data_IF_585074990490
#
_entry.id   IF_585074990490
#
_cell.length_a   1.000
_cell.length_b   1.000
_cell.length_c   1.000
_cell.angle_alpha   90.00
_cell.angle_beta   90.00
_cell.angle_gamma   90.00
#
_symmetry.space_group_name_H-M   'P 1'
#
loop_
_entity.id
_entity.type
_entity.pdbx_description
1 polymer ?
#
# COMPACT_ATOMS: atom_id res chain seq x y z
N UNK A 1 7.16 -34.40 -23.05
CA UNK A 1 6.84 -32.82 -23.62
C UNK A 1 5.58 -32.39 -24.08
N UNK A 2 4.60 -33.57 -24.67
CA UNK A 2 3.46 -33.15 -24.81
C UNK A 2 2.32 -32.85 -23.36
N UNK A 3 2.57 -33.79 -21.86
CA UNK A 3 2.05 -33.44 -20.85
C UNK A 3 2.73 -31.89 -20.25
N UNK A 4 3.70 -31.54 -20.64
CA UNK A 4 4.68 -30.13 -20.03
C UNK A 4 3.90 -28.92 -21.24
N UNK A 5 3.34 -28.95 -22.56
CA UNK A 5 2.98 -28.24 -23.17
C UNK A 5 1.40 -28.02 -23.10
N UNK A 6 0.97 -28.71 -22.62
CA UNK A 6 -0.35 -29.11 -22.01
C UNK A 6 -0.60 -28.26 -20.67
N UNK A 7 -0.07 -28.53 -19.85
CA UNK A 7 0.20 -27.75 -18.57
C UNK A 7 0.11 -25.81 -19.04
N UNK A 8 1.11 -25.82 -19.63
CA UNK A 8 1.73 -24.53 -19.78
C UNK A 8 0.43 -24.09 -20.50
N UNK A 9 -0.23 -24.27 -21.66
CA UNK A 9 -1.70 -24.13 -21.90
C UNK A 9 -2.02 -23.71 -21.37
N UNK A 10 -2.73 -25.21 -20.39
CA UNK A 10 -4.12 -24.95 -19.35
C UNK A 10 -3.81 -23.73 -18.48
N UNK A 11 -2.70 -23.89 -17.85
CA UNK A 11 -2.59 -22.46 -16.82
C UNK A 11 -2.74 -21.08 -17.73
N UNK A 12 -2.28 -21.15 -19.00
CA UNK A 12 -2.40 -19.71 -20.12
C UNK A 12 -3.32 -19.40 -19.80
N UNK A 13 -4.43 -20.17 -20.19
CA UNK A 13 -5.93 -20.26 -20.52
C UNK A 13 -6.41 -19.99 -18.87
N UNK A 14 -6.43 -20.90 -18.45
CA UNK A 14 -6.85 -20.37 -16.48
C UNK A 14 -6.74 -18.99 -15.84
N UNK A 15 -5.29 -18.37 -16.28
CA UNK A 15 -4.51 -17.69 -15.07
C UNK A 15 -5.68 -16.62 -15.28
N UNK A 16 -6.67 -15.75 -16.32
CA UNK A 16 -7.35 -15.11 -15.77
C UNK A 16 -8.33 -15.75 -14.44
N UNK A 17 -8.73 -16.52 -14.41
CA UNK A 17 -9.70 -17.20 -13.75
C UNK A 17 -9.13 -18.02 -12.42
N UNK A 18 -7.60 -17.91 -12.58
CA UNK A 18 -6.98 -18.36 -10.74
C UNK A 18 -6.72 -17.56 -10.30
N UNK A 19 -6.31 -16.07 -11.04
CA UNK A 19 -5.77 -15.20 -10.30
C UNK A 19 -6.37 -14.92 -8.91
N UNK A 20 -7.57 -14.65 -9.01
CA UNK A 20 -8.47 -14.39 -7.67
C UNK A 20 -8.80 -15.43 -6.91
N UNK A 21 -8.22 -16.65 -6.84
CA UNK A 21 -7.99 -17.82 -6.08
C UNK A 21 -6.42 -17.54 -5.76
N UNK A 22 -5.67 -17.56 -6.84
CA UNK A 22 -4.34 -17.56 -5.95
C UNK A 22 -4.46 -16.10 -4.77
N UNK A 23 -4.59 -14.71 -5.46
CA UNK A 23 -4.61 -13.70 -4.15
C UNK A 23 -5.48 -14.45 -2.73
N UNK A 24 -6.94 -14.66 -3.10
CA UNK A 24 -7.79 -15.30 -1.79
C UNK A 24 -7.04 -15.62 -1.22
N UNK A 25 -6.26 -16.99 -1.62
CA UNK A 25 -5.38 -17.97 -0.87
C UNK A 25 -3.78 -17.95 0.08
N UNK A 26 -3.57 -16.57 -0.63
CA UNK A 26 -2.45 -16.31 -0.43
C UNK A 26 -2.83 -15.15 1.06
N UNK A 27 -3.50 -14.69 0.69
CA UNK A 27 -4.68 -13.67 2.03
C UNK A 27 -4.84 -14.74 2.68
N UNK A 28 -5.83 -15.11 2.52
CA UNK A 28 -5.95 -16.61 3.57
C UNK A 28 -4.74 -17.33 4.21
N UNK A 29 -3.61 -17.35 4.15
CA UNK A 29 -2.71 -17.70 4.56
C UNK A 29 -2.20 -17.16 5.55
N UNK A 30 -2.34 -15.78 4.94
CA UNK A 30 -1.55 -14.73 5.65
C UNK A 30 -2.30 -14.34 6.90
N UNK A 31 -4.14 -14.04 6.81
CA UNK A 31 -5.04 -14.53 7.86
C UNK A 31 -5.34 -15.53 8.71
N UNK A 32 -5.24 -16.47 8.28
CA UNK A 32 -5.35 -17.14 8.96
C UNK A 32 -5.31 -17.61 10.26
N UNK A 33 -3.58 -17.31 10.49
CA UNK A 33 -3.34 -16.85 12.46
C UNK A 33 -4.23 -16.24 13.07
N UNK A 34 -4.60 -15.40 11.88
CA UNK A 34 -5.73 -14.44 13.38
C UNK A 34 -7.30 -15.27 13.78
N UNK A 35 -7.66 -16.10 12.61
CA UNK A 35 -8.66 -16.77 12.50
C UNK A 35 -8.76 -18.07 14.06
N UNK A 36 -7.29 -18.96 13.94
CA UNK A 36 -6.77 -20.01 14.56
C UNK A 36 -6.63 -19.09 16.43
N UNK A 37 -6.45 -17.86 16.16
CA UNK A 37 -6.01 -17.10 17.85
C UNK A 37 -7.70 -16.89 17.80
N UNK A 38 -8.95 -16.71 17.26
CA UNK A 38 -10.30 -16.50 17.59
C UNK A 38 -10.39 -17.81 18.05
N UNK A 39 -10.46 -18.64 17.61
CA UNK A 39 -11.05 -20.41 17.74
C UNK A 39 -10.24 -20.66 19.10
N UNK A 40 -9.01 -20.66 18.86
CA UNK A 40 -8.44 -20.98 20.10
C UNK A 40 -9.17 -20.01 21.51
N UNK A 41 -9.91 -19.29 21.29
CA UNK A 41 -10.73 -17.93 22.27
C UNK A 41 -12.22 -18.45 22.19
N UNK A 42 -12.58 -19.55 21.92
CA UNK A 42 -13.90 -20.64 21.75
C UNK A 42 -14.86 -19.95 20.73
N UNK A 43 -14.40 -19.27 19.37
CA UNK A 43 -15.17 -18.53 18.61
C UNK A 43 -15.13 -19.80 17.38
N UNK A 44 -16.54 -20.20 17.54
CA UNK A 44 -16.55 -21.33 16.36
C UNK A 44 -15.57 -20.26 14.70
N UNK A 45 -14.86 -21.75 14.12
CA UNK A 45 -14.27 -20.94 12.96
C UNK A 45 -15.31 -20.35 11.52
N UNK A 46 -16.52 -20.97 11.66
CA UNK A 46 -16.82 -20.05 10.36
C UNK A 46 -17.55 -18.29 11.00
N UNK A 47 -17.38 -17.92 12.69
CA UNK A 47 -17.45 -16.92 12.67
C UNK A 47 -16.30 -16.09 12.71
N UNK A 48 -15.33 -17.02 13.04
CA UNK A 48 -13.78 -16.21 13.28
C UNK A 48 -13.34 -16.14 11.69
N UNK A 49 -13.35 -16.55 10.59
CA UNK A 49 -13.57 -16.14 9.28
C UNK A 49 -14.10 -15.17 9.03
N UNK A 50 -15.51 -15.19 8.87
CA UNK A 50 -16.35 -13.91 8.79
C UNK A 50 -15.76 -12.48 9.31
N UNK A 51 -15.68 -12.77 10.28
CA UNK A 51 -14.91 -11.27 11.47
C UNK A 51 -13.60 -11.05 10.38
N UNK A 52 -12.86 -11.78 10.62
CA UNK A 52 -11.27 -11.72 10.03
C UNK A 52 -11.27 -11.01 8.53
N UNK A 53 -12.44 -11.64 8.18
CA UNK A 53 -12.68 -11.21 6.68
C UNK A 53 -13.18 -9.86 6.56
N UNK A 54 -13.81 -9.54 7.28
CA UNK A 54 -14.94 -8.71 7.32
C UNK A 54 -14.23 -6.95 8.51
N UNK A 55 -12.99 -7.67 8.53
CA UNK A 55 -12.54 -6.18 9.61
C UNK A 55 -11.05 -6.29 8.36
N UNK A 56 -10.38 -7.10 7.70
CA UNK A 56 -9.28 -7.19 6.82
C UNK A 56 -10.22 -6.45 5.47
N UNK A 57 -10.71 -6.28 5.14
CA UNK A 57 -12.17 -5.68 3.98
C UNK A 57 -12.09 -4.31 4.49
N UNK A 58 -12.71 -4.19 5.69
CA UNK A 58 -12.86 -2.74 6.61
C UNK A 58 -11.73 -2.00 6.41
N UNK A 59 -10.61 -2.78 6.91
CA UNK A 59 -8.97 -2.02 7.02
C UNK A 59 -8.29 -1.38 5.63
N UNK A 60 -8.76 -2.41 4.72
CA UNK A 60 -8.39 -2.18 3.39
C UNK A 60 -9.08 -1.13 3.12
N UNK A 61 -10.08 -0.69 3.42
CA UNK A 61 -11.09 0.03 2.60
C UNK A 61 -11.34 1.18 3.23
N UNK A 62 -11.19 1.26 4.08
CA UNK A 62 -10.55 2.35 5.37
C UNK A 62 -9.53 3.15 4.86
N UNK A 63 -8.20 2.50 4.17
CA UNK A 63 -6.78 2.64 4.24
C UNK A 63 -7.23 3.52 3.07
N UNK A 64 -7.72 2.59 1.74
CA UNK A 64 -7.47 3.31 0.69
C UNK A 64 -8.82 4.78 0.88
N UNK A 65 -9.73 4.65 1.53
CA UNK A 65 -10.25 6.16 1.58
C UNK A 65 -9.62 6.88 2.60
N UNK A 66 -8.78 6.34 2.87
CA UNK A 66 -7.78 7.94 3.66
C UNK A 66 -6.65 8.25 2.57
N UNK A 67 -6.06 7.30 2.31
CA UNK A 67 -4.69 7.49 1.60
C UNK A 67 -5.33 7.92 0.19
N UNK A 68 -5.69 7.74 -0.88
CA UNK A 68 -6.35 7.88 -1.49
C UNK A 68 -6.88 9.96 -2.28
N UNK A 69 -7.44 10.04 -1.32
CA UNK A 69 -8.00 11.49 -1.16
C UNK A 69 -6.63 12.47 -0.48
N UNK A 70 -5.90 11.84 0.26
CA UNK A 70 -4.91 12.94 0.96
C UNK A 70 -3.91 12.91 0.06
N UNK A 71 -3.44 11.69 -1.00
CA UNK A 71 -2.85 11.84 -2.33
C UNK A 71 -3.28 12.60 -3.33
N UNK A 72 -4.61 12.78 -3.55
CA UNK A 72 -4.93 13.80 -4.13
C UNK A 72 -5.27 15.56 -3.83
N UNK A 73 -5.65 15.85 -2.83
CA UNK A 73 -5.74 16.85 -2.23
C UNK A 73 -4.30 17.25 -1.55
N UNK A 74 -3.16 16.70 -1.42
CA UNK A 74 -1.67 16.93 -1.58
C UNK A 74 -1.12 17.11 -2.92
N UNK A 75 -1.54 16.54 -3.56
CA UNK A 75 -1.25 16.74 -5.31
C UNK A 75 -2.03 17.81 -5.70
N UNK A 76 -2.70 18.14 -5.55
CA UNK A 76 -3.47 19.42 -6.12
C UNK A 76 -2.83 21.07 -5.30
N UNK A 77 -2.52 20.87 -3.97
CA UNK A 77 -2.10 21.44 -2.80
C UNK A 77 -0.37 21.65 -3.41
N UNK A 78 0.03 20.85 -4.18
CA UNK A 78 1.56 21.15 -4.46
C UNK A 78 1.64 22.05 -5.92
N UNK A 79 0.51 21.58 -6.96
CA UNK A 79 0.51 22.42 -7.94
C UNK A 79 0.37 23.50 -7.80
N UNK A 80 -1.45 24.00 -6.99
CA UNK A 80 -1.25 25.34 -6.56
C UNK A 80 -0.22 26.16 -5.98
N UNK A 81 0.47 25.76 -5.36
CA UNK A 81 1.83 26.32 -4.84
C UNK A 81 3.23 26.13 -5.22
N UNK A 82 3.21 25.00 -6.94
CA UNK A 82 4.16 25.54 -7.93
C UNK A 82 4.83 27.00 -8.12
N UNK A 83 3.79 27.74 -8.40
CA UNK A 83 4.31 29.08 -8.92
C UNK A 83 4.82 29.73 -8.11
N UNK A 84 4.41 29.82 -6.63
CA UNK A 84 4.93 30.47 -5.72
C UNK A 84 6.23 29.74 -4.81
N UNK A 85 6.38 28.35 -5.57
CA UNK A 85 7.61 27.66 -5.06
C UNK A 85 8.89 27.90 -6.17
N UNK A 86 7.85 28.43 -7.40
CA UNK A 86 9.40 28.70 -8.28
C UNK A 86 9.36 30.45 -8.31
N UNK A 87 8.64 31.18 -7.31
CA UNK A 87 9.29 32.70 -7.03
C UNK A 87 10.33 32.60 -5.61
N UNK A 88 9.98 31.57 -5.12
CA UNK A 88 10.82 31.69 -4.05
C UNK A 88 12.14 30.82 -3.88
N UNK A 89 12.19 29.95 -5.10
CA UNK A 89 13.82 29.69 -5.63
C UNK A 89 14.20 31.01 -6.23
N UNK A 90 13.48 31.71 -7.13
CA UNK A 90 14.49 32.44 -7.68
C UNK A 90 14.26 33.89 -6.89
N UNK A 91 13.90 34.38 -6.24
CA UNK A 91 13.94 35.29 -5.35
C UNK A 91 14.70 35.20 -4.11
N UNK A 92 14.71 33.92 -3.88
CA UNK A 92 15.41 33.61 -2.22
C UNK A 92 16.03 32.39 -2.02
N UNK A 93 15.71 31.53 -2.77
CA UNK A 93 17.10 30.32 -2.78
C UNK A 93 18.66 30.39 -3.86
N UNK A 94 18.14 30.87 -4.68
CA UNK A 94 19.22 31.25 -5.88
C UNK A 94 20.09 32.32 -5.50
N UNK A 95 19.77 33.59 -5.05
CA UNK A 95 21.12 34.26 -3.91
C UNK A 95 21.25 33.80 -3.49
N UNK A 96 20.73 33.14 -2.58
CA UNK A 96 21.78 32.13 -1.30
C UNK A 96 22.47 31.79 -1.87
N UNK A 97 22.22 30.57 -2.82
CA UNK A 97 22.85 29.24 -2.71
C UNK A 97 24.15 30.22 -3.82
N UNK A 98 23.93 31.28 -4.84
CA UNK A 98 25.25 31.80 -5.65
C UNK A 98 26.27 32.04 -4.67
N UNK A 99 25.69 33.18 -3.57
CA UNK A 99 26.05 33.82 -2.47
C UNK A 99 27.16 33.19 -1.87
N UNK A 100 26.28 31.82 -1.21
CA UNK A 100 27.44 31.11 -0.43
C UNK A 100 28.49 30.03 -1.35
N UNK A 101 27.86 29.20 -2.22
CA UNK A 101 28.42 28.37 -3.01
C UNK A 101 29.33 28.81 -4.05
N UNK A 102 29.13 30.21 -4.85
CA UNK A 102 29.57 30.53 -5.84
C UNK A 102 29.06 30.63 -7.20
N UNK A 103 28.80 31.61 -8.31
CA UNK A 103 28.67 31.29 -9.36
C UNK A 103 28.22 29.86 -10.29
N UNK A 104 27.97 28.94 -9.77
CA UNK A 104 28.65 27.63 -10.71
C UNK A 104 26.76 27.27 -11.15
N UNK A 105 25.87 27.64 -10.93
CA UNK A 105 24.44 27.78 -11.65
C UNK A 105 23.61 29.02 -12.08
N UNK A 106 24.13 29.37 -13.44
CA UNK A 106 23.42 30.44 -13.90
C UNK A 106 22.80 29.50 -14.78
N UNK A 107 21.41 29.16 -14.12
CA UNK A 107 20.10 29.02 -14.71
C UNK A 107 19.68 29.99 -14.88
N UNK A 108 19.48 30.05 -16.70
CA UNK A 108 19.20 31.49 -17.16
C UNK A 108 17.59 31.98 -16.42
N UNK A 109 17.83 32.81 -16.12
CA UNK A 109 16.51 32.98 -14.67
C UNK A 109 15.18 33.25 -15.64
N UNK A 110 14.95 33.94 -16.41
CA UNK A 110 13.67 34.34 -16.96
C UNK A 110 13.54 32.99 -17.41
N UNK A 111 13.88 31.73 -18.42
CA UNK A 111 13.54 30.96 -19.23
C UNK A 111 12.87 29.42 -18.28
N UNK A 112 13.59 29.74 -17.60
CA UNK A 112 12.93 28.35 -16.54
C UNK A 112 11.70 28.62 -15.86
N UNK A 113 11.97 30.24 -15.09
CA UNK A 113 10.26 30.76 -13.98
C UNK A 113 9.26 30.93 -15.35
N UNK A 114 9.68 31.29 -16.49
CA UNK A 114 8.52 31.70 -17.34
C UNK A 114 8.18 30.31 -18.27
N UNK A 115 8.87 29.32 -18.38
CA UNK A 115 8.15 28.33 -18.66
C UNK A 115 7.51 27.07 -17.69
N UNK A 116 7.84 27.63 -16.40
CA UNK A 116 7.23 26.57 -15.25
C UNK A 116 5.66 27.64 -15.37
N UNK A 117 5.91 28.92 -15.23
CA UNK A 117 4.60 29.53 -15.33
C UNK A 117 4.15 29.59 -16.47
N UNK A 118 4.25 28.90 -17.88
CA UNK A 118 3.57 29.29 -19.15
C UNK A 118 3.13 27.97 -19.03
N UNK A 119 3.62 26.78 -18.51
CA UNK A 119 3.45 25.33 -18.50
C UNK A 119 2.53 24.79 -17.18
N UNK A 120 2.69 25.40 -16.19
CA UNK A 120 2.15 25.55 -14.82
C UNK A 120 0.44 25.01 -14.85
N UNK A 121 -0.84 25.46 -15.50
CA UNK A 121 -1.59 25.45 -16.10
C UNK A 121 -1.71 24.36 -16.84
N UNK A 122 -1.00 23.85 -17.83
CA UNK A 122 -1.18 22.36 -18.46
C UNK A 122 -0.88 21.51 -17.98
N UNK A 123 0.64 21.66 -16.63
CA UNK A 123 0.50 20.45 -15.51
C UNK A 123 -0.28 20.52 -14.59
N UNK A 124 -0.97 21.67 -14.27
CA UNK A 124 -2.13 21.50 -13.41
C UNK A 124 -3.45 21.00 -14.17
N UNK A 125 -3.95 21.04 -15.36
CA UNK A 125 -4.84 20.85 -16.13
C UNK A 125 -4.44 19.20 -16.11
N UNK A 126 -3.42 18.95 -16.70
CA UNK A 126 -2.56 17.22 -16.84
C UNK A 126 -3.07 16.50 -15.72
N UNK A 127 -3.13 17.24 -14.95
CA UNK A 127 -2.63 16.29 -13.46
C UNK A 127 -3.85 15.88 -13.07
N UNK A 128 -4.86 17.29 -12.92
CA UNK A 128 -6.64 17.50 -12.53
C UNK A 128 -6.98 16.35 -13.90
N UNK A 129 -6.60 16.32 -14.89
CA UNK A 129 -7.50 15.15 -15.66
C UNK A 129 -7.39 13.76 -15.25
N UNK A 130 -6.04 13.21 -15.35
CA UNK A 130 -5.06 12.04 -14.83
C UNK A 130 -5.65 11.45 -13.20
N UNK A 131 -5.48 12.41 -12.44
CA UNK A 131 -6.48 12.05 -10.84
C UNK A 131 -7.57 11.20 -10.77
N UNK A 132 -8.76 11.88 -11.81
CA UNK A 132 -10.28 11.31 -11.56
C UNK A 132 -9.79 10.13 -12.38
N UNK A 133 -9.29 10.57 -13.84
CA UNK A 133 -8.74 8.72 -14.65
C UNK A 133 -7.99 7.76 -14.05
N UNK A 134 -7.48 8.10 -13.51
CA UNK A 134 -6.49 6.86 -12.08
C UNK A 134 -7.64 6.09 -11.34
N UNK A 135 -8.71 7.35 -10.55
CA UNK A 135 -9.61 6.98 -9.88
C UNK A 135 -10.62 6.20 -10.23
N UNK A 136 -10.99 6.51 -11.65
CA UNK A 136 -11.92 5.76 -12.58
C UNK A 136 -11.10 4.80 -13.19
N UNK A 137 -10.41 4.42 -13.18
CA UNK A 137 -9.26 3.29 -13.65
C UNK A 137 -9.48 2.20 -12.86
N UNK A 138 -9.23 2.61 -11.75
CA UNK A 138 -9.32 1.86 -10.22
C UNK A 138 -10.78 1.08 -10.23
N UNK A 139 -11.84 2.41 -10.10
CA UNK A 139 -12.93 2.17 -10.12
C UNK A 139 -13.93 1.14 -11.19
N UNK A 140 -13.18 1.44 -12.03
CA UNK A 140 -13.66 0.65 -13.20
C UNK A 140 -12.86 -0.93 -13.67
N UNK A 141 -11.71 -0.75 -13.08
CA UNK A 141 -11.19 -2.59 -12.60
C UNK A 141 -12.05 -3.04 -11.35
N UNK A 142 -12.27 -1.88 -10.63
CA UNK A 142 -13.07 -2.45 -9.66
C UNK A 142 -14.94 -2.58 -10.32
N UNK A 143 -15.29 -2.11 -11.60
CA UNK A 143 -16.57 -2.54 -11.74
C UNK A 143 -16.89 -3.45 -13.56
N UNK A 144 -15.12 -3.56 -13.66
CA UNK A 144 -15.55 -4.83 -15.01
C UNK A 144 -15.49 -6.00 -13.99
N UNK A 145 -15.96 -6.29 -12.45
CA UNK A 145 -15.83 -7.16 -11.51
C UNK A 145 -17.45 -7.23 -11.17
N UNK A 146 -18.36 -7.78 -11.62
CA UNK A 146 -19.23 -9.20 -11.25
C UNK A 146 -18.60 -10.24 -10.73
N UNK A 147 -17.28 -10.01 -10.39
CA UNK A 147 -16.22 -10.81 -10.11
C UNK A 147 -15.74 -10.08 -8.59
N UNK A 148 -15.84 -8.94 -8.58
CA UNK A 148 -15.46 -8.37 -7.01
C UNK A 148 -16.18 -9.73 -6.11
N UNK A 149 -17.23 -9.38 -5.81
CA UNK A 149 -17.69 -10.46 -4.92
C UNK A 149 -17.28 -12.14 -4.30
N UNK A 150 -16.73 -12.20 -5.42
CA UNK A 150 -15.84 -13.47 -6.09
C UNK A 150 -14.54 -13.95 -4.95
N UNK A 151 -13.88 -12.23 -5.07
CA UNK A 151 -12.78 -12.16 -3.95
C UNK A 151 -12.83 -12.47 -2.37
N UNK A 152 -13.49 -11.94 -1.61
CA UNK A 152 -14.19 -11.74 -0.61
C UNK A 152 -14.71 -13.31 -0.02
N UNK A 153 -15.76 -13.92 -1.16
CA UNK A 153 -16.18 -15.34 -0.62
C UNK A 153 -15.27 -16.24 -1.18
N UNK A 154 -14.10 -16.01 -1.82
CA UNK A 154 -12.64 -17.00 -1.73
C UNK A 154 -12.35 -17.02 -0.54
N UNK A 155 -12.24 -15.67 -0.36
CA UNK A 155 -11.11 -15.55 0.80
C UNK A 155 -11.68 -16.10 1.91
N UNK A 156 -13.13 -16.23 2.56
CA UNK A 156 -13.58 -16.82 3.44
C UNK A 156 -13.81 -18.22 3.13
N UNK A 157 -14.37 -18.57 2.39
CA UNK A 157 -14.37 -19.96 1.72
C UNK A 157 -12.89 -20.95 2.52
N UNK A 158 -11.36 -19.98 1.90
CA UNK A 158 -10.02 -20.69 2.33
C UNK A 158 -9.98 -20.49 3.87
N UNK A 159 -10.45 -19.25 4.42
CA UNK A 159 -10.20 -18.92 6.02
C UNK A 159 -10.95 -20.41 7.00
N UNK A 160 -12.46 -20.58 6.45
CA UNK A 160 -13.47 -21.47 6.70
C UNK A 160 -12.95 -22.52 6.87
N UNK A 161 -12.25 -23.71 5.20
CA UNK A 161 -12.06 -24.24 5.57
C UNK A 161 -10.27 -24.94 5.37
N UNK A 162 -9.29 -24.19 5.50
CA UNK A 162 -7.88 -23.65 5.62
C UNK A 162 -7.44 -24.91 5.97
N UNK A 163 -7.87 -26.16 7.10
CA UNK A 163 -7.72 -27.22 8.02
C UNK A 163 -7.96 -28.34 6.95
N UNK A 164 -8.57 -28.17 5.92
CA UNK A 164 -9.16 -29.06 5.10
C UNK A 164 -8.05 -29.01 3.65
N UNK A 165 -7.74 -27.60 3.18
CA UNK A 165 -7.09 -27.62 2.12
C UNK A 165 -5.21 -28.06 2.38
N UNK A 166 -5.23 -27.73 3.43
CA UNK A 166 -3.55 -27.76 4.54
C UNK A 166 -3.58 -29.67 4.41
N UNK A 167 -4.29 -30.27 4.46
CA UNK A 167 -4.60 -31.87 4.63
C UNK A 167 -4.69 -32.28 3.64
N UNK A 168 -5.01 -31.73 2.37
CA UNK A 168 -5.22 -31.97 1.29
C UNK A 168 -4.16 -31.56 0.68
N UNK A 169 -3.11 -30.75 1.01
CA UNK A 169 -1.69 -30.30 0.43
C UNK A 169 -0.88 -31.14 0.70
N UNK A 170 -1.03 -31.65 2.22
CA UNK A 170 -0.21 -32.40 2.66
C UNK A 170 -0.05 -34.15 2.46
N UNK A 171 -1.10 -34.27 1.95
CA UNK A 171 -1.28 -35.99 1.34
C UNK A 171 -1.40 -35.98 -0.21
N UNK A 172 -0.59 -34.84 -0.93
CA UNK A 172 -0.69 -34.77 -2.11
C UNK A 172 1.24 -34.92 -1.82
N UNK A 173 1.81 -34.85 -0.52
CA UNK A 173 3.58 -35.01 -0.54
C UNK A 173 3.73 -36.17 -0.59
N UNK A 174 4.72 -36.87 -1.02
CA UNK A 174 5.49 -38.32 -0.96
C UNK A 174 5.70 -38.65 0.22
N UNK A 175 5.73 -39.49 1.04
CA UNK A 175 5.87 -39.89 2.41
C UNK A 175 7.35 -39.12 2.62
N UNK A 176 8.72 -39.81 2.18
CA UNK A 176 9.99 -39.47 1.94
C UNK A 176 9.80 -38.01 2.21
N UNK A 177 9.15 -37.01 1.94
CA UNK A 177 9.42 -35.57 2.13
C UNK A 177 8.48 -35.10 3.11
N UNK A 178 7.35 -36.24 3.55
CA UNK A 178 6.41 -35.41 4.68
C UNK A 178 7.21 -35.01 5.98
N UNK A 179 7.98 -35.05 6.70
CA UNK A 179 9.11 -34.63 7.50
C UNK A 179 9.86 -33.37 7.24
N UNK A 180 10.30 -33.20 6.24
CA UNK A 180 10.89 -32.07 5.08
C UNK A 180 9.78 -31.05 5.09
N UNK A 181 8.58 -31.49 4.66
CA UNK A 181 7.72 -30.31 4.32
C UNK A 181 7.01 -29.89 5.64
N UNK A 182 6.64 -30.57 6.37
CA UNK A 182 6.28 -30.44 7.41
C UNK A 182 6.86 -29.12 8.41
N UNK A 183 8.19 -29.42 8.42
CA UNK A 183 9.01 -28.74 9.16
C UNK A 183 9.29 -27.52 8.53
N UNK A 184 9.19 -27.44 7.24
CA UNK A 184 9.45 -25.76 6.04
C UNK A 184 7.96 -25.42 6.42
N UNK A 185 6.83 -25.54 6.64
CA UNK A 185 5.59 -25.19 6.74
C UNK A 185 5.55 -24.83 7.99
N UNK A 186 5.41 -25.63 9.02
CA UNK A 186 5.89 -24.98 10.42
C UNK A 186 6.40 -23.68 10.75
N UNK A 187 7.74 -23.82 9.85
CA UNK A 187 8.74 -22.17 9.97
C UNK A 187 8.14 -21.77 9.18
N UNK A 188 7.41 -21.51 8.10
CA UNK A 188 7.01 -20.75 7.52
C UNK A 188 6.12 -19.94 8.64
N UNK A 189 5.31 -20.40 9.24
CA UNK A 189 3.84 -20.41 9.93
C UNK A 189 4.50 -19.58 11.02
N UNK A 190 5.37 -19.62 11.65
CA UNK A 190 6.17 -18.95 12.64
C UNK A 190 7.04 -18.10 12.33
N UNK A 191 7.99 -17.78 11.47
CA UNK A 191 8.33 -16.77 10.85
C UNK A 191 7.35 -15.54 10.33
N UNK A 192 6.46 -16.06 10.13
CA UNK A 192 5.03 -15.09 9.49
C UNK A 192 4.72 -14.37 11.03
N UNK A 193 4.06 -15.08 11.60
CA UNK A 193 3.55 -14.60 12.64
C UNK A 193 4.31 -13.81 13.56
N UNK A 194 5.87 -14.35 13.32
CA UNK A 194 7.15 -13.21 14.23
C UNK A 194 6.96 -12.14 13.04
N UNK A 195 6.78 -12.01 11.75
CA UNK A 195 7.12 -10.84 10.83
C UNK A 195 5.07 -10.20 11.11
N UNK A 196 4.34 -10.25 11.04
CA UNK A 196 3.45 -9.42 11.32
C UNK A 196 2.92 -9.18 12.87
N UNK A 197 3.81 -9.58 13.84
CA UNK A 197 4.04 -8.91 15.34
C UNK A 197 4.60 -7.77 15.15
N UNK A 198 6.20 -8.06 14.53
CA UNK A 198 6.78 -7.34 14.55
C UNK A 198 6.46 -6.17 13.35
N UNK A 199 5.98 -6.29 12.22
CA UNK A 199 5.73 -4.91 11.57
C UNK A 199 4.31 -4.45 12.45
N UNK A 200 3.48 -4.81 13.22
CA UNK A 200 2.52 -4.09 14.24
C UNK A 200 3.24 -3.32 15.04
N UNK A 201 4.12 -3.78 15.57
CA UNK A 201 5.04 -2.83 16.40
C UNK A 201 5.50 -1.91 15.92
N UNK A 202 6.47 -2.28 14.73
CA UNK A 202 7.18 -1.10 13.64
C UNK A 202 6.06 -0.36 13.29
N UNK A 203 4.98 -0.18 13.19
CA UNK A 203 3.88 0.96 13.09
C UNK A 203 3.37 1.48 13.72
N UNK A 204 3.24 0.87 15.19
CA UNK A 204 2.90 1.68 16.25
C UNK A 204 4.21 2.73 17.19
N UNK A 205 5.51 2.15 16.39
CA UNK A 205 6.65 3.18 16.98
C UNK A 205 6.65 4.10 16.16
N UNK A 206 7.16 3.47 14.82
CA UNK A 206 6.81 4.66 13.74
C UNK A 206 5.57 6.03 13.51
N UNK A 207 4.43 5.26 13.77
CA UNK A 207 3.35 6.28 13.71
C UNK A 207 3.68 7.39 14.88
N UNK A 208 4.15 6.52 16.14
CA UNK A 208 4.37 7.80 17.55
C UNK A 208 5.16 8.51 17.33
N UNK A 209 6.37 7.82 17.24
CA UNK A 209 7.65 8.79 16.66
C UNK A 209 7.51 9.81 15.70
N UNK A 210 7.04 9.63 14.57
CA UNK A 210 6.24 10.83 13.06
C UNK A 210 5.09 11.71 13.93
N UNK A 211 4.37 11.23 14.59
CA UNK A 211 3.41 11.57 15.05
C UNK A 211 4.20 13.03 15.79
N UNK A 212 4.40 12.11 16.91
CA UNK A 212 5.00 13.40 18.25
C UNK A 212 6.11 14.39 17.53
N UNK A 213 7.19 13.62 16.89
CA UNK A 213 8.07 14.62 15.97
C UNK A 213 7.34 15.52 15.04
N UNK A 214 6.66 15.27 14.35
CA UNK A 214 6.05 16.59 13.52
C UNK A 214 4.84 17.69 14.46
N UNK A 215 4.21 17.01 15.41
CA UNK A 215 3.70 17.31 15.95
C UNK A 215 5.06 18.92 17.30
N UNK A 216 5.73 18.39 17.66
CA UNK A 216 7.07 18.90 18.28
C UNK A 216 7.48 20.33 17.25
N UNK A 217 7.52 20.16 15.62
CA UNK A 217 8.56 21.15 15.10
C UNK A 217 6.57 22.36 14.47
N UNK A 218 5.87 22.05 15.43
CA UNK A 218 4.68 23.27 15.27
C UNK A 218 3.56 22.71 14.06
N UNK A 219 3.86 21.74 13.46
CA UNK A 219 3.08 21.00 12.39
C UNK A 219 1.82 20.95 13.00
N UNK A 220 0.66 21.90 12.81
CA UNK A 220 -0.82 21.60 12.98
C UNK A 220 -1.33 19.99 13.22
N UNK A 221 -0.88 19.55 12.00
CA UNK A 221 -2.05 18.11 11.65
C UNK A 221 -0.49 17.11 11.76
N UNK A 222 0.81 17.43 12.66
CA UNK A 222 1.60 16.67 12.68
C UNK A 222 1.53 15.41 12.81
N UNK A 223 0.12 15.13 14.16
CA UNK A 223 0.34 13.74 14.73
C UNK A 223 -0.82 13.06 13.50
N UNK A 224 -1.40 13.60 13.07
CA UNK A 224 -2.30 12.81 12.08
C UNK A 224 -1.49 12.08 11.24
N UNK A 225 -0.65 13.47 10.63
CA UNK A 225 0.27 13.20 9.12
C UNK A 225 1.05 11.55 10.18
N UNK A 226 1.61 11.68 10.85
CA UNK A 226 2.66 10.40 11.48
C UNK A 226 1.90 9.23 11.61
N UNK A 227 0.77 9.40 12.04
CA UNK A 227 -0.11 7.89 12.54
C UNK A 227 -0.47 7.73 11.10
N UNK A 228 -0.78 8.56 10.38
CA UNK A 228 -0.90 7.69 9.09
C UNK A 228 0.57 7.34 8.39
N UNK A 229 1.37 8.35 7.86
CA UNK A 229 2.73 7.33 7.83
C UNK A 229 3.35 6.63 8.49
N UNK A 230 2.81 6.28 9.60
CA UNK A 230 3.32 4.97 10.19
C UNK A 230 2.91 3.47 10.36
N UNK A 231 0.94 3.69 9.79
CA UNK A 231 0.54 2.36 9.36
C UNK A 231 0.98 2.37 8.14
N UNK A 232 1.14 3.29 7.21
CA UNK A 232 2.11 2.86 5.53
C UNK A 232 2.98 2.05 5.52
N UNK A 233 3.89 2.45 6.56
CA UNK A 233 5.03 1.38 6.40
C UNK A 233 4.82 0.10 6.34
N UNK A 234 3.79 -0.26 6.75
CA UNK A 234 3.02 -2.17 5.99
C UNK A 234 3.78 -2.38 4.55
N UNK A 235 3.44 -0.84 3.93
CA UNK A 235 3.75 -1.45 2.62
C UNK A 235 5.23 -0.87 2.33
N UNK A 236 6.11 -1.60 1.57
CA UNK A 236 7.48 -1.23 2.01
C UNK A 236 7.46 -0.21 0.78
N UNK A 237 8.54 0.96 0.88
CA UNK A 237 9.02 2.60 0.33
C UNK A 237 7.53 3.30 0.37
N UNK A 238 6.40 2.89 0.97
CA UNK A 238 4.84 3.48 1.07
C UNK A 238 5.14 4.32 1.88
N UNK A 239 5.08 4.12 2.86
CA UNK A 239 4.97 4.95 4.51
C UNK A 239 5.75 6.28 4.52
N UNK A 240 7.52 5.74 4.14
CA UNK A 240 8.43 6.90 3.99
C UNK A 240 8.45 7.98 3.14
N UNK A 241 8.24 7.36 1.86
CA UNK A 241 7.84 8.23 0.75
C UNK A 241 6.34 8.86 0.76
N UNK A 242 5.01 8.59 1.58
CA UNK A 242 4.38 8.98 1.62
C UNK A 242 4.46 10.15 2.90
N UNK A 243 4.79 9.84 4.29
CA UNK A 243 5.36 10.71 5.28
C UNK A 243 6.19 11.56 4.62
N UNK A 244 7.49 11.52 4.19
CA UNK A 244 8.47 12.53 3.81
C UNK A 244 7.58 12.78 2.75
N UNK A 245 7.19 12.94 1.99
CA UNK A 245 6.26 14.07 0.92
C UNK A 245 4.95 14.78 1.23
N UNK A 246 4.16 14.14 2.26
CA UNK A 246 3.20 14.49 3.01
C UNK A 246 3.63 15.98 4.13
N UNK A 247 4.70 15.50 4.81
CA UNK A 247 5.46 16.32 5.93
C UNK A 247 6.20 17.25 5.39
N UNK A 248 7.12 17.12 4.55
CA UNK A 248 7.98 18.09 3.57
C UNK A 248 7.15 18.98 3.21
N UNK A 249 5.95 18.81 2.69
CA UNK A 249 4.74 19.66 1.62
C UNK A 249 3.92 20.61 3.08
N UNK A 250 3.38 19.75 3.77
CA UNK A 250 2.72 20.48 4.70
C UNK A 250 4.05 21.60 5.65
N UNK A 251 5.21 21.01 5.72
CA UNK A 251 5.88 22.08 6.31
C UNK A 251 6.39 23.26 5.00
N UNK A 252 6.40 23.28 3.46
CA UNK A 252 6.50 23.99 2.44
C UNK A 252 5.19 25.15 2.91
N UNK A 253 3.97 24.54 3.11
CA UNK A 253 2.77 25.17 2.90
C UNK A 253 2.07 25.86 3.91
N UNK A 254 2.32 26.09 5.53
CA UNK A 254 2.46 26.20 6.66
C UNK A 254 3.14 27.71 6.43
#
# INVERSE_FOLDING_TARGET
FLLIAFLVAFFHFLGGILTPFIIAAVLAYILNPLVSKLEAHGIKRGRASMWVMLFALFLLTALLLVIVPMLVQQSQSIIQKLPQFADYIHRTALPWFNQKFGHYLSLNNETAANWLRSNAQTIQTRIQQALPALMQSGASLATSLSNIVLLPLLLYYFLLDWARWEAGATELVPRRYLDTYTRITGNMNTVLGEFLRGQLMVMLIMGTLYGTGLMLTGLESGFAIGMVAGILVFVPYLGAFTGLLLATLAALLQ
#
